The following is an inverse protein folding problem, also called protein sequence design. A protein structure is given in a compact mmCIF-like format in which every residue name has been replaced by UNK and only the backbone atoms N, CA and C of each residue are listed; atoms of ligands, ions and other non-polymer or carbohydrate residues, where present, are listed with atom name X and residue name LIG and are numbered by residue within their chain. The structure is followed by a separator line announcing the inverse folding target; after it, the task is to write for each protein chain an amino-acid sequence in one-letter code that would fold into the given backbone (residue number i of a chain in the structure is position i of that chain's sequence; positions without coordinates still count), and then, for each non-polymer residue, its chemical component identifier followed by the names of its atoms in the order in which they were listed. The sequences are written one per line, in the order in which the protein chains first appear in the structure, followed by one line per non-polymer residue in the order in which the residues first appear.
data_IF_389142441290
#
_entry.id   IF_389142441290
#
_cell.length_a   1.000
_cell.length_b   1.000
_cell.length_c   1.000
_cell.angle_alpha   90.00
_cell.angle_beta   90.00
_cell.angle_gamma   90.00
#
_symmetry.space_group_name_H-M   'P 1'
#
loop_
_entity.id
_entity.type
_entity.pdbx_description
1 polymer ?
#
# COMPACT_ATOMS: atom_id res chain seq x y z
N UNK A 1 -1.23 29.40 -19.91
CA UNK A 1 -2.44 28.49 -20.15
C UNK A 1 -3.83 28.20 -19.11
N UNK A 2 -4.30 29.48 -18.43
CA UNK A 2 -5.00 29.69 -17.21
C UNK A 2 -6.25 30.22 -17.58
N UNK A 3 -7.32 30.65 -18.96
CA UNK A 3 -8.37 30.85 -19.34
C UNK A 3 -9.47 29.48 -19.24
N UNK A 4 -8.97 28.57 -19.26
CA UNK A 4 -9.67 27.24 -19.62
C UNK A 4 -10.11 26.74 -18.66
N UNK A 5 -9.57 26.99 -17.34
CA UNK A 5 -10.15 26.53 -16.11
C UNK A 5 -11.18 26.83 -15.23
N UNK A 6 -11.05 28.56 -15.58
CA UNK A 6 -11.59 29.46 -14.83
C UNK A 6 -13.26 30.05 -15.56
N UNK A 7 -13.66 28.76 -16.93
CA UNK A 7 -14.67 28.91 -17.05
C UNK A 7 -15.08 27.65 -16.89
N UNK A 8 -14.40 26.76 -16.90
CA UNK A 8 -14.87 25.62 -16.11
C UNK A 8 -15.36 25.42 -14.90
N UNK A 9 -14.90 25.99 -13.82
CA UNK A 9 -15.32 26.71 -12.55
C UNK A 9 -16.95 27.60 -12.81
N UNK A 10 -16.71 28.67 -13.69
CA UNK A 10 -17.96 29.41 -13.74
C UNK A 10 -19.25 28.44 -14.18
N UNK A 11 -18.40 27.78 -15.37
CA UNK A 11 -20.27 27.24 -15.58
C UNK A 11 -20.50 25.79 -14.05
N UNK A 12 -19.57 25.21 -13.38
CA UNK A 12 -19.52 24.07 -12.70
C UNK A 12 -20.37 25.48 -11.15
N UNK A 13 -20.32 26.47 -10.99
CA UNK A 13 -21.01 27.27 -10.71
C UNK A 13 -22.64 27.63 -10.68
N UNK A 14 -22.53 27.47 -12.29
CA UNK A 14 -23.89 27.73 -12.63
C UNK A 14 -24.64 26.56 -12.46
N UNK A 15 -24.14 25.12 -13.21
CA UNK A 15 -24.90 23.92 -12.84
C UNK A 15 -24.74 23.84 -11.73
N UNK A 16 -24.36 23.77 -10.63
CA UNK A 16 -24.38 24.06 -9.15
C UNK A 16 -25.52 25.03 -8.64
N UNK A 17 -25.88 26.26 -8.98
CA UNK A 17 -26.80 26.76 -8.90
C UNK A 17 -28.23 26.59 -9.38
N UNK A 18 -28.42 25.92 -10.88
CA UNK A 18 -29.44 25.18 -11.20
C UNK A 18 -29.85 23.57 -10.90
N UNK A 19 -28.71 23.23 -10.11
CA UNK A 19 -29.41 21.87 -9.29
C UNK A 19 -29.62 21.98 -8.30
N UNK A 20 -29.69 23.00 -7.70
CA UNK A 20 -29.83 23.81 -6.33
C UNK A 20 -31.64 23.97 -6.61
N UNK A 21 -31.84 24.59 -7.52
CA UNK A 21 -33.62 24.97 -7.81
C UNK A 21 -34.03 24.10 -8.22
N UNK A 22 -33.97 22.42 -8.03
CA UNK A 22 -34.53 21.26 -8.76
C UNK A 22 -35.05 20.28 -7.60
N UNK A 23 -35.79 20.69 -6.59
CA UNK A 23 -36.40 19.92 -5.50
C UNK A 23 -35.56 18.10 -5.98
N UNK A 24 -36.49 17.84 -7.23
CA UNK A 24 -36.58 16.26 -7.59
C UNK A 24 -34.99 16.01 -8.01
N UNK A 25 -34.01 16.81 -7.70
CA UNK A 25 -32.78 16.17 -7.99
C UNK A 25 -32.00 16.31 -8.96
N UNK A 26 -30.79 15.14 -9.57
CA UNK A 26 -30.44 15.46 -11.11
C UNK A 26 -31.71 15.11 -12.18
N UNK A 27 -32.41 13.85 -11.56
CA UNK A 27 -33.59 13.90 -12.96
C UNK A 27 -34.37 14.85 -13.87
N UNK A 28 -34.53 15.82 -12.75
CA UNK A 28 -35.31 16.87 -12.98
C UNK A 28 -34.69 17.83 -13.34
N UNK A 29 -33.61 17.87 -13.52
CA UNK A 29 -32.07 19.18 -14.01
C UNK A 29 -31.81 18.13 -15.31
N UNK A 30 -31.87 17.05 -15.55
CA UNK A 30 -31.80 16.75 -17.02
C UNK A 30 -32.86 17.00 -18.21
N UNK A 31 -34.15 16.66 -17.35
CA UNK A 31 -35.10 17.10 -18.08
C UNK A 31 -35.57 18.27 -18.58
N UNK A 32 -35.03 19.58 -17.82
CA UNK A 32 -34.90 20.88 -17.83
C UNK A 32 -33.88 21.10 -18.65
N UNK A 33 -32.77 20.47 -18.87
CA UNK A 33 -31.43 20.96 -19.49
C UNK A 33 -31.96 20.07 -21.20
N UNK A 34 -32.97 18.95 -21.14
CA UNK A 34 -32.84 18.16 -22.57
C UNK A 34 -34.69 19.21 -23.19
N UNK A 35 -34.61 19.28 -22.75
CA UNK A 35 -36.26 20.62 -22.63
C UNK A 35 -35.64 22.13 -23.30
N UNK A 36 -34.79 22.39 -22.52
CA UNK A 36 -33.69 23.46 -23.11
C UNK A 36 -32.92 23.77 -24.63
N UNK A 37 -32.67 22.24 -24.67
CA UNK A 37 -32.12 21.73 -26.33
C UNK A 37 -32.98 21.65 -27.23
N UNK A 38 -34.30 20.59 -26.85
CA UNK A 38 -34.87 21.05 -27.87
C UNK A 38 -35.91 22.38 -28.68
N UNK A 39 -35.95 23.16 -27.24
CA UNK A 39 -36.42 24.46 -27.62
C UNK A 39 -35.47 26.02 -28.38
N UNK A 40 -34.32 25.07 -27.89
CA UNK A 40 -33.17 26.53 -28.13
C UNK A 40 -32.15 26.21 -28.97
N UNK A 41 -31.86 24.57 -29.32
CA UNK A 41 -31.08 24.53 -30.50
C UNK A 41 -31.57 23.25 -31.38
N UNK A 42 -30.91 22.84 -32.39
CA UNK A 42 -31.35 21.96 -33.46
C UNK A 42 -30.81 20.85 -33.27
N UNK A 43 -30.93 20.35 -31.49
CA UNK A 43 -30.22 18.97 -31.48
C UNK A 43 -30.64 17.74 -31.89
N UNK A 44 -32.14 17.47 -31.93
CA UNK A 44 -33.37 16.42 -31.91
C UNK A 44 -33.25 16.61 -33.19
N UNK A 45 -33.23 17.70 -34.58
CA UNK A 45 -33.53 17.78 -35.49
C UNK A 45 -32.41 17.67 -36.64
N UNK A 46 -31.25 18.61 -35.92
CA UNK A 46 -30.50 19.01 -37.35
C UNK A 46 -29.55 17.70 -37.75
N UNK A 47 -29.57 16.59 -37.16
CA UNK A 47 -28.88 15.27 -37.56
C UNK A 47 -29.73 14.43 -38.64
N UNK A 48 -29.17 13.28 -38.89
CA UNK A 48 -30.00 12.07 -38.85
C UNK A 48 -30.35 11.90 -37.48
N UNK A 49 -31.44 10.91 -38.21
CA UNK A 49 -32.27 9.99 -36.94
C UNK A 49 -31.37 8.97 -36.42
N UNK A 50 -30.87 8.94 -34.99
CA UNK A 50 -30.05 8.35 -33.94
C UNK A 50 -28.94 8.93 -33.76
N UNK A 51 -28.85 10.08 -34.18
CA UNK A 51 -27.01 10.80 -34.18
C UNK A 51 -27.03 11.39 -32.92
N UNK A 52 -28.24 12.20 -32.17
CA UNK A 52 -28.42 12.76 -31.49
C UNK A 52 -28.42 11.81 -30.28
N UNK A 53 -28.41 10.45 -30.26
CA UNK A 53 -28.77 9.40 -29.39
C UNK A 53 -27.19 8.56 -29.61
N UNK A 54 -26.65 8.66 -30.29
CA UNK A 54 -25.69 8.08 -30.31
C UNK A 54 -24.12 9.08 -29.22
N UNK A 55 -24.66 10.48 -29.87
CA UNK A 55 -23.69 11.34 -29.27
C UNK A 55 -23.44 11.63 -27.98
N UNK A 56 -24.75 11.76 -26.92
CA UNK A 56 -25.57 12.09 -26.17
C UNK A 56 -24.71 10.25 -25.01
N UNK A 57 -25.23 9.28 -25.76
CA UNK A 57 -24.40 7.93 -25.48
C UNK A 57 -22.75 8.13 -24.98
N UNK A 58 -22.37 8.19 -26.38
CA UNK A 58 -20.77 8.40 -26.37
C UNK A 58 -20.40 9.53 -25.38
N UNK A 59 -20.96 10.13 -24.94
CA UNK A 59 -19.96 11.11 -23.88
C UNK A 59 -20.23 10.79 -22.53
N UNK A 60 -21.35 10.09 -22.47
CA UNK A 60 -21.87 9.81 -21.02
C UNK A 60 -20.89 8.00 -20.83
N UNK A 61 -20.92 7.64 -21.54
CA UNK A 61 -20.01 6.49 -21.43
C UNK A 61 -18.38 6.68 -21.34
N UNK A 62 -17.99 7.61 -22.11
CA UNK A 62 -16.60 8.70 -21.51
C UNK A 62 -16.41 8.50 -20.43
N UNK A 63 -17.36 9.76 -20.00
CA UNK A 63 -17.45 10.30 -18.22
C UNK A 63 -17.34 9.26 -17.74
N UNK A 64 -18.21 8.36 -17.27
CA UNK A 64 -18.49 7.13 -16.63
C UNK A 64 -17.21 6.70 -16.67
N UNK A 65 -16.51 6.22 -17.92
CA UNK A 65 -15.06 5.30 -17.62
C UNK A 65 -13.89 6.33 -17.01
N UNK A 66 -13.66 7.67 -17.01
CA UNK A 66 -12.94 8.47 -16.51
C UNK A 66 -13.52 8.02 -15.30
N UNK A 67 -14.54 8.53 -14.61
CA UNK A 67 -14.89 8.78 -13.08
C UNK A 67 -14.76 7.27 -12.28
N UNK A 68 -15.00 6.40 -13.26
CA UNK A 68 -14.96 5.16 -12.29
C UNK A 68 -13.33 4.51 -12.39
N UNK A 69 -12.45 5.11 -13.02
CA UNK A 69 -10.98 5.18 -13.20
C UNK A 69 -10.52 6.03 -12.36
N UNK A 70 -10.92 7.30 -12.21
CA UNK A 70 -10.39 8.27 -11.00
C UNK A 70 -10.94 7.70 -9.83
N UNK A 71 -11.96 7.38 -9.48
CA UNK A 71 -12.65 6.71 -8.24
C UNK A 71 -11.52 5.27 -7.51
N UNK A 72 -11.38 4.25 -8.31
CA UNK A 72 -10.55 3.30 -8.62
C UNK A 72 -8.94 3.55 -8.09
N UNK A 73 -8.24 4.43 -8.91
CA UNK A 73 -7.37 5.05 -8.42
C UNK A 73 -6.96 5.98 -7.14
N UNK A 74 -8.00 6.62 -6.96
CA UNK A 74 -7.83 7.27 -5.03
C UNK A 74 -8.11 6.43 -4.01
N UNK A 75 -9.11 4.94 -4.43
CA UNK A 75 -9.29 3.89 -3.45
C UNK A 75 -8.17 3.47 -2.91
N UNK A 76 -7.32 3.18 -4.31
CA UNK A 76 -5.52 2.55 -4.37
C UNK A 76 -4.75 3.28 -3.76
N UNK A 77 -4.78 4.68 -3.87
CA UNK A 77 -4.02 5.20 -3.63
C UNK A 77 -4.40 5.61 -1.85
N UNK A 78 -5.30 5.56 -1.35
CA UNK A 78 -5.91 5.80 -0.01
C UNK A 78 -5.40 4.70 0.44
N UNK A 79 -5.81 3.27 0.11
CA UNK A 79 -4.85 1.90 0.82
C UNK A 79 -3.56 2.21 0.75
N UNK A 80 -2.96 2.17 -0.10
CA UNK A 80 -1.35 2.20 -0.36
C UNK A 80 -1.15 3.74 0.73
N UNK A 81 -1.65 4.49 0.52
CA UNK A 81 -1.00 5.78 2.39
C UNK A 81 -1.56 4.98 3.78
N UNK A 82 -3.04 4.22 3.35
CA UNK A 82 -2.93 3.56 4.89
C UNK A 82 -1.36 2.84 5.42
N UNK A 83 -1.72 1.91 4.49
CA UNK A 83 -0.47 0.74 4.53
C UNK A 83 0.88 1.49 4.81
N UNK A 84 1.11 2.23 4.02
CA UNK A 84 2.36 3.29 4.57
C UNK A 84 2.78 3.36 5.61
N UNK A 85 1.20 4.20 5.81
CA UNK A 85 1.48 4.70 7.81
C UNK A 85 1.35 3.81 8.30
N UNK A 86 0.65 2.25 8.08
CA UNK A 86 0.31 1.69 9.06
C UNK A 86 2.40 1.11 9.43
N UNK A 87 3.06 0.52 8.30
CA UNK A 87 4.30 0.03 8.12
C UNK A 87 5.14 1.00 8.69
N UNK A 88 5.07 2.58 8.80
CA UNK A 88 5.85 3.51 9.47
C UNK A 88 5.46 3.61 11.20
N UNK A 89 4.39 2.92 11.64
CA UNK A 89 4.10 2.57 13.13
C UNK A 89 4.67 1.62 13.60
N UNK A 90 4.47 0.68 12.58
CA UNK A 90 4.69 -0.81 12.95
C UNK A 90 6.66 -0.55 13.38
N UNK A 91 7.12 0.17 12.29
CA UNK A 91 8.43 -0.01 12.32
C UNK A 91 8.84 1.02 13.17
N UNK A 92 8.34 2.02 13.83
CA UNK A 92 8.58 3.21 14.86
C UNK A 92 8.30 2.18 16.26
N UNK A 93 7.92 1.36 16.77
CA UNK A 93 6.88 0.52 17.87
C UNK A 93 8.09 -0.54 17.19
N UNK A 94 8.67 -0.87 16.53
CA UNK A 94 9.93 -1.95 16.90
C UNK A 94 11.38 -1.20 17.10
N UNK A 95 11.35 -0.09 16.83
CA UNK A 95 12.71 1.00 17.12
C UNK A 95 12.28 1.90 18.21
N UNK A 96 11.52 1.19 18.91
CA UNK A 96 11.78 1.79 20.38
C UNK A 96 12.83 1.01 20.88
N UNK A 97 13.45 1.47 21.13
CA UNK A 97 14.78 0.85 21.85
C UNK A 97 14.38 -0.22 22.81
N UNK A 98 14.49 -1.42 23.33
CA UNK A 98 14.57 -2.09 24.42
C UNK A 98 15.00 -1.05 25.41
N UNK A 99 14.38 -0.54 26.45
CA UNK A 99 14.76 -0.39 27.81
C UNK A 99 15.44 -1.70 27.85
N UNK A 100 16.55 -0.74 28.17
CA UNK A 100 18.06 -1.38 28.92
C UNK A 100 18.14 -1.21 30.07
N UNK A 101 16.56 -1.84 30.73
CA UNK A 101 17.02 -1.63 32.16
C UNK A 101 17.78 -2.73 32.46
N UNK A 102 19.13 -1.26 32.93
CA UNK A 102 20.08 -1.93 33.88
C UNK A 102 19.60 -2.95 35.10
N UNK A 103 19.71 -3.94 34.97
CA UNK A 103 19.56 -4.89 36.22
C UNK A 103 21.07 -5.04 36.42
N UNK A 104 21.00 -3.94 37.68
CA UNK A 104 22.36 -3.64 38.71
C UNK A 104 22.81 -4.98 38.57
N UNK A 105 24.36 -4.24 38.67
CA UNK A 105 25.74 -5.43 39.33
C UNK A 105 25.35 -6.22 40.82
N UNK A 106 24.31 -6.02 41.24
CA UNK A 106 24.19 -7.36 42.30
C UNK A 106 23.84 -8.49 41.82
N UNK A 107 23.13 -9.18 40.84
CA UNK A 107 23.04 -10.28 40.27
C UNK A 107 24.05 -10.85 39.64
N UNK A 108 25.31 -10.48 39.05
CA UNK A 108 26.29 -10.59 38.56
C UNK A 108 27.32 -11.14 39.87
N UNK A 109 27.29 -10.71 40.94
CA UNK A 109 28.01 -10.88 42.10
C UNK A 109 27.74 -12.22 42.67
N UNK A 110 25.73 -12.35 42.91
CA UNK A 110 25.67 -13.75 43.33
C UNK A 110 26.30 -14.97 42.52
N UNK A 111 25.76 -14.92 41.20
CA UNK A 111 26.77 -16.16 40.52
C UNK A 111 28.12 -15.88 40.55
N UNK A 112 28.83 -15.25 40.71
CA UNK A 112 30.19 -14.94 40.81
C UNK A 112 30.41 -15.95 42.59
N UNK A 113 29.80 -15.71 43.23
CA UNK A 113 29.84 -16.48 44.53
C UNK A 113 29.34 -17.61 44.72
N UNK A 114 28.43 -17.85 43.54
CA UNK A 114 28.64 -19.77 43.80
C UNK A 114 29.34 -20.44 42.52
N UNK A 115 30.10 -19.69 41.63
CA UNK A 115 30.72 -20.54 41.19
C UNK A 115 32.56 -20.59 42.17
N UNK A 116 32.25 -19.33 43.02
CA UNK A 116 33.56 -19.85 43.83
C UNK A 116 33.52 -20.54 44.87
N UNK A 117 32.72 -20.99 44.99
CA UNK A 117 31.96 -21.69 46.10
C UNK A 117 32.26 -23.45 46.43
N UNK A 118 31.78 -23.34 44.90
CA UNK A 118 32.15 -24.50 44.12
C UNK A 118 33.82 -25.03 43.90
N UNK A 119 34.11 -24.48 43.68
CA UNK A 119 35.93 -24.34 42.98
C UNK A 119 36.80 -25.03 44.53
N UNK A 120 35.95 -24.56 46.05
CA UNK A 120 36.32 -24.46 47.01
C UNK A 120 36.58 -26.11 47.61
N UNK A 121 36.02 -27.15 46.33
CA UNK A 121 35.70 -28.19 47.44
C UNK A 121 36.72 -30.00 46.61
N UNK A 122 37.84 -29.12 46.22
CA UNK A 122 38.71 -30.56 45.50
C UNK A 122 40.27 -29.39 45.48
N UNK A 123 40.78 -29.83 46.86
CA UNK A 123 41.97 -29.56 46.55
C UNK A 123 43.20 -30.47 45.83
N UNK A 124 43.78 -30.29 44.90
CA UNK A 124 45.84 -30.67 44.89
C UNK A 124 45.33 -31.85 44.27
N UNK A 125 46.74 -32.18 43.78
CA UNK A 125 47.29 -31.86 42.66
C UNK A 125 48.37 -32.78 41.60
N UNK A 126 48.64 -32.34 40.48
CA UNK A 126 49.78 -32.63 39.49
C UNK A 126 50.02 -33.47 38.08
N UNK A 127 50.21 -33.17 37.40
CA UNK A 127 51.18 -32.91 36.07
C UNK A 127 51.49 -34.61 35.70
N UNK A 128 52.02 -34.87 34.56
CA UNK A 128 51.99 -34.37 32.93
C UNK A 128 51.65 -35.35 31.70
N UNK A 129 51.87 -34.43 30.75
CA UNK A 129 51.62 -34.81 29.54
C UNK A 129 52.77 -36.17 29.13
N UNK A 130 52.94 -36.59 27.35
CA UNK A 130 52.79 -36.37 26.74
C UNK A 130 52.26 -37.31 25.20
N UNK A 131 52.62 -36.19 24.14
CA UNK A 131 52.55 -36.85 22.87
C UNK A 131 51.63 -37.84 21.87
N UNK A 132 50.61 -37.63 21.08
CA UNK A 132 51.89 -38.15 19.53
C UNK A 132 50.64 -38.33 18.33
N UNK A 133 50.34 -37.73 17.21
CA UNK A 133 50.38 -37.86 16.37
C UNK A 133 49.42 -39.17 15.72
N UNK A 134 48.50 -38.48 14.73
CA UNK A 134 48.90 -39.23 13.02
C UNK A 134 46.96 -38.78 12.32
N UNK A 135 46.52 -37.89 11.68
CA UNK A 135 46.78 -38.28 10.20
C UNK A 135 45.48 -39.64 9.50
N UNK A 136 44.98 -39.13 8.50
CA UNK A 136 44.96 -39.16 7.40
C UNK A 136 43.24 -38.93 7.24
N UNK A 137 42.94 -37.71 6.02
CA UNK A 137 43.29 -37.53 4.98
C UNK A 137 41.28 -38.40 4.05
N UNK A 138 40.74 -37.72 2.95
CA UNK A 138 40.25 -38.52 2.06
C UNK A 138 38.59 -37.76 1.95
N UNK A 139 38.85 -37.07 0.42
CA UNK A 139 37.80 -36.57 -0.71
C UNK A 139 36.91 -37.61 -0.59
N UNK A 140 36.16 -36.82 -1.22
CA UNK A 140 35.32 -37.44 -2.43
C UNK A 140 34.38 -36.62 -2.75
N UNK A 141 34.48 -36.16 -4.11
CA UNK A 141 33.33 -35.39 -5.52
C UNK A 141 32.74 -36.85 -5.91
N UNK A 142 31.21 -36.78 -6.07
CA UNK A 142 30.91 -37.58 -7.32
C UNK A 142 29.69 -37.52 -7.26
N UNK A 143 28.94 -36.27 -8.33
CA UNK A 143 28.74 -36.83 -9.58
C UNK A 143 27.23 -37.33 -9.89
N UNK A 144 26.80 -36.75 -11.00
CA UNK A 144 25.05 -37.35 -11.77
C UNK A 144 24.38 -38.05 -10.79
N UNK A 145 23.16 -37.46 -11.63
CA UNK A 145 22.36 -36.87 -12.88
C UNK A 145 20.99 -38.18 -12.80
N UNK A 146 19.90 -37.77 -13.53
CA UNK A 146 19.04 -37.94 -13.98
C UNK A 146 17.83 -37.03 -13.75
N UNK A 147 16.55 -36.65 -14.84
CA UNK A 147 16.57 -36.91 -16.22
C UNK A 147 15.72 -35.96 -16.43
N UNK A 148 15.40 -35.05 -17.97
CA UNK A 148 14.65 -34.61 -18.68
C UNK A 148 13.65 -35.75 -18.98
N UNK A 149 12.10 -35.47 -19.19
CA UNK A 149 11.33 -35.63 -20.11
C UNK A 149 9.89 -35.12 -19.79
N UNK A 150 8.59 -34.85 -20.16
CA UNK A 150 8.96 -34.67 -22.12
C UNK A 150 7.51 -33.90 -22.19
#
# INVERSE_FOLDING_TARGET
MSGDANKMDQFDSLFLSIAQHHPQGASQLLDTFVNFLSRKTDFFTGGKEGDWEKLVMSTFKKYEKIARQEHEAELRERKEREARARAKKAAEEQVKPAEITELTDAEAEILQKEIDNEKRGITTPAVPAPTSKTIDDDEDESEKGILTQS
#
